data_IF_325154164073
#
_entry.id   IF_325154164073
#
_cell.length_a   1.000
_cell.length_b   1.000
_cell.length_c   1.000
_cell.angle_alpha   90.00
_cell.angle_beta   90.00
_cell.angle_gamma   90.00
#
_symmetry.space_group_name_H-M   'P 1'
#
loop_
_entity.id
_entity.type
_entity.pdbx_description
1 polymer ?
#
# COMPACT_ATOMS: atom_id res chain seq x y z
N UNK A 1 8.65 7.17 -3.85
CA UNK A 1 8.02 6.01 -3.95
C UNK A 1 8.06 5.75 -5.42
N UNK A 2 8.09 4.78 -5.86
CA UNK A 2 8.11 4.16 -7.20
C UNK A 2 6.64 4.69 -7.81
N UNK A 3 6.08 4.81 -8.85
CA UNK A 3 4.59 4.93 -9.21
C UNK A 3 4.15 4.31 -10.18
N UNK A 4 3.67 2.92 -9.46
CA UNK A 4 3.52 2.00 -10.40
C UNK A 4 2.51 1.83 -11.31
N UNK A 5 1.19 2.79 -11.36
CA UNK A 5 -0.06 3.00 -11.37
C UNK A 5 -0.37 4.28 -11.15
N UNK A 6 -1.24 4.89 -11.87
CA UNK A 6 -1.72 6.05 -11.66
C UNK A 6 -3.36 5.90 -11.80
N UNK A 7 -3.98 7.03 -10.51
CA UNK A 7 -5.07 7.09 -10.32
C UNK A 7 -5.98 8.04 -10.36
N UNK A 8 -7.08 8.38 -11.32
CA UNK A 8 -7.47 10.13 -11.89
C UNK A 8 -8.90 9.66 -11.86
N UNK A 9 -9.82 10.30 -11.17
CA UNK A 9 -11.43 10.38 -11.15
C UNK A 9 -11.76 8.43 -10.56
N UNK A 10 -10.98 8.28 -10.07
CA UNK A 10 -11.22 6.80 -9.31
C UNK A 10 -11.08 5.59 -10.37
N UNK A 11 -10.53 5.86 -11.55
CA UNK A 11 -10.13 4.73 -12.60
C UNK A 11 -8.29 4.70 -12.65
N UNK A 12 -7.75 4.04 -12.70
CA UNK A 12 -6.43 3.47 -13.01
C UNK A 12 -5.90 3.72 -14.15
N UNK A 13 -5.16 4.52 -14.57
CA UNK A 13 -4.43 4.59 -15.88
C UNK A 13 -2.83 3.80 -15.33
N UNK A 14 -2.55 3.16 -16.68
CA UNK A 14 -1.34 2.50 -16.69
C UNK A 14 -0.04 3.96 -16.79
N UNK A 15 1.01 3.27 -16.23
CA UNK A 15 1.89 4.13 -16.94
C UNK A 15 2.75 3.52 -17.52
N UNK A 16 4.17 4.18 -17.91
CA UNK A 16 5.14 3.24 -18.54
C UNK A 16 5.58 2.15 -17.82
N UNK A 17 5.52 2.06 -16.96
CA UNK A 17 6.07 1.00 -15.83
C UNK A 17 4.98 -0.55 -16.38
N UNK A 18 3.56 -0.59 -16.61
CA UNK A 18 3.13 -1.01 -17.28
C UNK A 18 3.13 -1.85 -18.35
N UNK A 19 3.76 -1.56 -19.53
CA UNK A 19 4.77 -1.54 -20.16
C UNK A 19 6.28 -2.25 -20.54
N UNK A 20 6.40 -2.30 -19.63
CA UNK A 20 8.72 -2.15 -19.27
C UNK A 20 8.22 -3.08 -18.18
N UNK A 21 7.94 -3.44 -17.04
CA UNK A 21 7.84 -4.51 -15.81
C UNK A 21 7.38 -5.80 -16.41
N UNK A 22 7.87 -7.08 -16.87
CA UNK A 22 7.31 -8.05 -17.26
C UNK A 22 5.92 -8.45 -16.54
N UNK A 23 6.42 -8.61 -14.90
CA UNK A 23 4.94 -9.14 -14.14
C UNK A 23 3.58 -8.27 -15.10
N UNK A 24 3.73 -7.06 -15.45
CA UNK A 24 2.56 -6.04 -15.16
C UNK A 24 2.27 -6.40 -16.60
N UNK A 25 3.09 -6.51 -17.75
CA UNK A 25 2.60 -6.78 -19.31
C UNK A 25 2.42 -8.10 -19.39
N UNK A 26 2.56 -9.21 -18.28
CA UNK A 26 2.23 -10.38 -18.68
C UNK A 26 0.49 -10.57 -18.33
N UNK A 27 0.36 -9.35 -17.01
CA UNK A 27 -0.89 -9.40 -16.40
C UNK A 27 -2.31 -9.11 -18.16
N UNK A 28 -1.37 -7.67 -18.54
CA UNK A 28 -2.01 -7.26 -19.97
C UNK A 28 -2.01 -8.38 -20.95
N UNK A 29 -1.19 -9.15 -21.25
CA UNK A 29 -0.97 -10.23 -22.28
C UNK A 29 -2.27 -10.97 -21.86
N UNK A 30 -2.08 -11.85 -20.75
CA UNK A 30 -3.10 -12.42 -20.42
C UNK A 30 -4.78 -12.16 -20.44
N UNK A 31 -5.20 -11.16 -20.20
CA UNK A 31 -6.17 -10.22 -19.64
C UNK A 31 -6.78 -9.12 -20.51
N UNK A 32 -6.89 -8.92 -21.92
CA UNK A 32 -6.64 -7.82 -22.31
C UNK A 32 -7.36 -6.97 -22.60
N UNK A 33 -8.85 -7.97 -21.69
CA UNK A 33 -9.93 -7.16 -21.63
C UNK A 33 -10.39 -6.19 -20.20
N UNK A 34 -9.28 -7.47 -19.18
CA UNK A 34 -9.84 -7.38 -18.09
C UNK A 34 -8.64 -6.96 -17.12
N UNK A 35 -7.54 -6.15 -18.12
CA UNK A 35 -5.99 -6.28 -17.30
C UNK A 35 -6.38 -4.66 -16.38
N UNK A 36 -7.25 -3.42 -16.36
CA UNK A 36 -7.22 -2.56 -15.86
C UNK A 36 -8.03 -2.86 -14.27
N UNK A 37 -8.69 -3.87 -14.22
CA UNK A 37 -9.57 -4.64 -12.89
C UNK A 37 -8.47 -5.01 -12.09
N UNK A 38 -7.55 -5.86 -12.91
CA UNK A 38 -6.52 -6.93 -12.36
C UNK A 38 -5.24 -5.50 -11.55
N UNK A 39 -4.84 -4.77 -12.44
CA UNK A 39 -4.16 -3.45 -11.83
C UNK A 39 -4.74 -2.62 -10.78
N UNK A 40 -6.07 -2.25 -10.78
CA UNK A 40 -7.17 -1.82 -9.80
C UNK A 40 -6.67 -2.61 -8.59
N UNK A 41 -6.59 -3.71 -8.67
CA UNK A 41 -6.74 -4.65 -7.73
C UNK A 41 -5.27 -5.17 -6.73
N UNK A 42 -4.36 -5.04 -7.82
CA UNK A 42 -2.76 -5.25 -7.74
C UNK A 42 -2.39 -3.59 -6.89
N UNK A 43 -3.34 -2.56 -7.15
CA UNK A 43 -2.68 -1.52 -6.93
C UNK A 43 -3.48 -1.13 -4.71
N UNK A 44 -4.57 -1.78 -5.07
CA UNK A 44 -5.70 -1.77 -3.77
C UNK A 44 -4.69 -2.76 -2.52
N UNK A 45 -4.16 -3.94 -3.08
CA UNK A 45 -3.73 -4.83 -2.46
C UNK A 45 -1.95 -4.36 -2.21
N UNK A 46 -1.45 -3.78 -2.71
CA UNK A 46 0.01 -3.29 -2.29
C UNK A 46 0.41 -2.31 -2.05
N UNK A 47 -0.10 -1.34 -2.46
CA UNK A 47 0.28 0.15 -2.13
C UNK A 47 0.06 0.34 -1.03
N UNK A 48 0.93 0.92 0.47
CA UNK A 48 1.15 1.19 0.85
C UNK A 48 1.34 2.57 1.71
N UNK A 49 0.50 3.38 0.46
CA UNK A 49 0.45 4.86 0.83
C UNK A 49 -1.12 4.91 1.46
N UNK A 50 -1.34 5.75 2.83
CA UNK A 50 -2.68 5.43 3.10
C UNK A 50 -3.53 6.59 2.69
N UNK A 51 -2.98 7.30 1.93
CA UNK A 51 -3.75 8.34 1.30
C UNK A 51 -4.14 8.59 -0.25
N UNK A 52 -3.20 7.20 -0.37
CA UNK A 52 -4.40 7.48 -2.13
C UNK A 52 -4.25 5.36 -1.71
N UNK A 53 -4.52 4.92 -0.85
CA UNK A 53 -5.18 3.89 -0.97
C UNK A 53 -6.46 3.58 0.37
N UNK A 54 -7.57 3.60 0.02
CA UNK A 54 -8.27 3.95 0.90
C UNK A 54 -8.83 2.32 2.03
N UNK A 55 -8.81 1.53 1.43
CA UNK A 55 -8.38 0.15 1.86
C UNK A 55 -7.22 -0.20 2.98
N UNK A 56 -6.04 0.57 2.67
CA UNK A 56 -4.42 0.26 3.50
C UNK A 56 -5.20 0.27 5.00
N UNK A 57 -5.64 0.62 5.82
CA UNK A 57 -5.71 -0.08 7.57
C UNK A 57 -6.53 -1.28 7.34
N UNK A 58 -7.26 -1.73 6.39
CA UNK A 58 -8.15 -3.18 6.39
C UNK A 58 -7.35 -3.99 7.20
N UNK A 59 -8.13 -5.09 7.99
CA UNK A 59 -7.04 -6.40 8.12
C UNK A 59 -6.98 -7.27 6.89
N UNK A 60 -5.90 -7.80 6.93
CA UNK A 60 -5.61 -8.72 5.94
C UNK A 60 -6.28 -9.81 5.21
N UNK A 61 -6.73 -10.19 6.06
CA UNK A 61 -7.98 -11.36 6.12
C UNK A 61 -9.03 -11.24 5.83
N UNK A 62 -9.64 -10.21 5.33
CA UNK A 62 -10.70 -9.31 5.12
C UNK A 62 -10.01 -8.41 3.65
N UNK A 63 -9.37 -7.76 3.47
CA UNK A 63 -8.83 -6.99 2.83
C UNK A 63 -9.12 -7.34 1.23
N UNK A 64 -8.77 -8.65 0.69
CA UNK A 64 -9.03 -8.98 -0.39
C UNK A 64 -10.24 -9.20 -0.92
N UNK A 65 -11.32 -9.68 -0.33
CA UNK A 65 -12.70 -9.87 -0.32
C UNK A 65 -13.19 -8.85 -0.97
N UNK A 66 -13.24 -7.47 0.30
CA UNK A 66 -13.85 -6.33 -0.09
C UNK A 66 -13.38 -6.01 -1.33
N UNK A 67 -12.05 -6.15 -0.99
CA UNK A 67 -11.40 -5.20 -2.51
C UNK A 67 -12.24 -5.89 -4.03
N UNK A 68 -12.33 -7.25 -3.99
CA UNK A 68 -12.71 -7.83 -5.26
C UNK A 68 -13.76 -7.70 -5.65
N UNK A 69 -14.65 -7.44 -4.12
CA UNK A 69 -16.38 -6.65 -4.01
C UNK A 69 -16.25 -5.37 -4.58
N UNK A 70 -16.05 -4.15 -4.15
CA UNK A 70 -15.53 -3.30 -4.73
C UNK A 70 -15.15 -3.07 -6.16
N UNK A 71 -14.47 -3.48 -6.63
CA UNK A 71 -13.59 -3.07 -7.47
C UNK A 71 -14.46 -4.14 -8.98
N UNK A 72 -15.38 -5.39 -8.50
CA UNK A 72 -15.98 -6.19 -9.63
C UNK A 72 -15.05 -6.58 -10.23
N UNK A 73 -13.78 -7.29 -9.42
CA UNK A 73 -12.95 -8.36 -10.08
C UNK A 73 -13.52 -9.86 -10.85
N UNK A 74 -13.39 -10.20 -11.82
CA UNK A 74 -13.84 -11.23 -12.84
C UNK A 74 -13.20 -12.73 -12.45
N UNK A 75 -12.13 -11.77 -12.49
CA UNK A 75 -10.18 -13.02 -12.50
C UNK A 75 -10.12 -13.55 -11.52
N UNK A 76 -9.58 -14.65 -11.16
CA UNK A 76 -9.39 -15.41 -10.17
C UNK A 76 -8.10 -14.78 -9.19
N UNK A 77 -7.84 -14.41 -8.29
CA UNK A 77 -7.10 -13.96 -7.45
C UNK A 77 -5.70 -15.26 -7.02
N UNK A 78 -6.59 -16.06 -7.27
CA UNK A 78 -5.23 -17.29 -7.62
C UNK A 78 -4.52 -17.42 -8.53
N UNK A 79 -4.70 -16.77 -9.65
CA UNK A 79 -3.92 -16.90 -10.98
C UNK A 79 -2.46 -16.51 -10.42
N UNK A 80 -1.52 -17.79 -10.87
CA UNK A 80 -0.20 -17.69 -10.68
C UNK A 80 0.49 -16.13 -11.21
N UNK A 81 -0.01 -15.65 -12.00
CA UNK A 81 0.81 -14.35 -12.95
C UNK A 81 0.14 -12.88 -11.67
N UNK A 82 -1.18 -13.46 -11.01
CA UNK A 82 -1.72 -12.37 -10.28
C UNK A 82 -0.92 -12.36 -9.24
N UNK A 83 -0.81 -13.14 -8.59
CA UNK A 83 -0.34 -13.95 -7.33
C UNK A 83 1.84 -13.29 -7.73
N UNK A 84 1.69 -13.64 -8.29
CA UNK A 84 3.61 -12.95 -8.55
C UNK A 84 3.29 -11.61 -8.50
N UNK A 85 2.40 -10.98 -9.43
CA UNK A 85 2.40 -9.65 -9.41
C UNK A 85 2.32 -8.80 -8.38
N UNK A 86 1.45 -9.28 -7.41
CA UNK A 86 1.52 -8.83 -6.19
C UNK A 86 2.58 -8.75 -5.19
N UNK A 87 2.73 -10.07 -5.25
CA UNK A 87 4.45 -10.02 -4.68
C UNK A 87 5.41 -9.21 -5.38
N UNK A 88 5.84 -8.99 -6.46
CA UNK A 88 6.38 -7.69 -7.31
C UNK A 88 5.94 -6.48 -7.01
N UNK A 89 5.02 -6.71 -6.55
CA UNK A 89 4.61 -5.19 -6.57
C UNK A 89 5.08 -4.38 -5.00
N UNK A 90 4.80 -5.40 -4.40
CA UNK A 90 5.32 -5.10 -2.55
C UNK A 90 6.36 -4.54 -3.08
N UNK A 91 7.43 -5.70 -3.74
CA UNK A 91 8.94 -5.55 -3.59
C UNK A 91 8.99 -3.95 -4.56
N UNK A 92 8.23 -3.85 -5.01
CA UNK A 92 8.73 -1.89 -5.57
C UNK A 92 8.72 -1.29 -5.09
N UNK A 93 7.16 -1.36 -3.94
CA UNK A 93 7.20 -0.58 -2.93
C UNK A 93 7.85 -0.36 -1.88
N UNK A 94 8.47 -0.96 -1.52
CA UNK A 94 9.30 -1.58 -0.64
C UNK A 94 10.95 -0.95 -0.67
N UNK A 95 11.11 -0.09 -0.77
CA UNK A 95 12.40 0.77 -1.50
C UNK A 95 13.05 1.21 0.32
N UNK A 96 14.39 1.31 0.61
CA UNK A 96 14.87 1.57 1.66
C UNK A 96 14.49 2.95 1.81
N UNK A 97 14.39 3.94 1.45
CA UNK A 97 13.73 5.63 1.45
C UNK A 97 12.28 5.38 2.07
N UNK A 98 11.39 4.53 1.35
CA UNK A 98 9.96 4.43 1.86
C UNK A 98 10.43 3.49 2.80
N UNK A 99 10.61 2.50 2.85
CA UNK A 99 10.38 2.40 4.51
C UNK A 99 10.50 2.41 5.56
N UNK A 100 12.06 4.20 5.75
CA UNK A 100 12.22 4.84 6.18
C UNK A 100 11.50 5.82 6.66
N UNK A 101 10.48 6.43 5.76
CA UNK A 101 9.61 7.18 5.21
C UNK A 101 8.27 6.53 6.77
N UNK A 102 8.08 5.38 6.34
CA UNK A 102 6.87 4.87 7.00
C UNK A 102 7.47 4.55 8.47
N UNK A 103 8.50 3.86 8.71
CA UNK A 103 9.35 4.02 10.18
C UNK A 103 8.54 5.04 11.32
N UNK A 104 9.55 6.08 10.19
CA UNK A 104 9.20 7.70 10.87
C UNK A 104 7.58 8.17 11.16
N UNK A 105 6.68 7.76 10.33
CA UNK A 105 5.60 8.10 10.24
C UNK A 105 4.85 7.01 11.41
N UNK A 106 4.84 6.26 11.59
CA UNK A 106 4.62 5.30 12.79
C UNK A 106 5.26 5.50 13.83
N UNK A 107 6.58 6.09 14.22
CA UNK A 107 7.12 6.60 15.14
C UNK A 107 6.70 7.77 15.85
N UNK A 108 6.57 9.06 14.98
CA UNK A 108 5.34 10.05 15.10
C UNK A 108 4.16 9.86 15.52
N UNK A 109 3.32 8.81 14.60
CA UNK A 109 1.98 8.52 15.36
C UNK A 109 2.04 8.10 17.05
N UNK A 110 3.19 7.40 17.18
CA UNK A 110 3.32 6.69 18.59
C UNK A 110 3.48 7.62 19.44
N UNK A 111 4.60 8.69 19.31
CA UNK A 111 4.67 9.56 20.18
C UNK A 111 3.41 11.09 20.35
N UNK A 112 2.87 11.19 19.17
CA UNK A 112 1.47 11.77 19.31
C UNK A 112 0.60 11.22 20.24
N UNK A 113 -0.11 9.97 20.30
CA UNK A 113 -0.44 8.86 21.14
C UNK A 113 -0.11 9.52 22.89
N UNK A 114 1.58 8.69 22.56
CA UNK A 114 2.34 8.58 23.91
C UNK A 114 1.55 10.27 24.59
N UNK A 115 1.75 11.49 24.27
CA UNK A 115 1.67 12.89 24.46
C UNK A 115 0.45 13.23 24.76
N UNK A 116 -0.56 12.31 24.36
CA UNK A 116 -2.56 12.45 24.73
C UNK A 116 -2.73 11.89 25.59
N UNK A 117 -2.34 10.26 26.10
CA UNK A 117 -2.39 9.71 27.02
C UNK A 117 -1.75 10.05 28.45
N UNK A 118 -0.23 11.09 28.67
CA UNK A 118 0.39 10.64 29.15
C UNK A 118 0.50 12.62 29.06
N UNK A 119 0.02 13.26 30.83
CA UNK A 119 -0.32 14.32 31.10
C UNK A 119 1.18 15.36 31.13
N UNK A 120 0.84 16.44 30.90
CA UNK A 120 2.33 17.10 30.90
C UNK A 120 2.80 17.58 31.74
N UNK A 121 1.81 17.14 32.74
CA UNK A 121 2.90 17.45 34.46
C UNK A 121 3.71 16.81 34.79
N UNK A 122 3.50 15.15 34.18
CA UNK A 122 4.41 14.14 33.89
C UNK A 122 5.80 14.92 33.38
N UNK A 123 5.48 15.72 32.26
CA UNK A 123 6.68 16.32 31.37
C UNK A 123 8.11 16.54 31.85
N UNK A 124 8.74 15.61 33.33
CA UNK A 124 10.14 15.23 33.25
C UNK A 124 10.59 15.33 32.53
N UNK A 125 11.92 15.84 32.40
CA UNK A 125 13.22 15.91 31.47
C UNK A 125 13.54 14.11 31.16
N UNK A 126 13.39 13.68 32.50
CA UNK A 126 13.90 12.37 32.10
C UNK A 126 12.40 11.24 30.87
N UNK A 127 11.14 11.73 31.66
CA UNK A 127 10.26 11.31 30.71
C UNK A 127 10.51 11.89 29.27
N UNK A 128 10.81 12.82 28.78
CA UNK A 128 11.16 13.21 27.46
C UNK A 128 12.11 12.79 26.60
N UNK A 129 13.01 12.32 27.28
CA UNK A 129 14.24 12.03 27.14
C UNK A 129 14.27 10.41 26.90
N UNK A 130 13.28 9.55 27.40
CA UNK A 130 12.64 8.41 27.35
C UNK A 130 11.79 8.29 25.98
N UNK A 131 11.39 9.48 25.77
CA UNK A 131 10.67 9.25 24.17
C UNK A 131 11.27 9.28 23.06
N UNK A 132 12.25 10.13 23.45
CA UNK A 132 13.32 10.65 22.16
C UNK A 132 14.22 9.21 22.00
N UNK A 133 14.91 8.69 23.21
CA UNK A 133 15.47 7.61 23.11
C UNK A 133 14.62 6.44 22.71
N UNK A 134 13.93 6.17 23.11
CA UNK A 134 12.83 5.48 22.22
C UNK A 134 12.66 4.70 21.07
#
# INVERSE_FOLDING_TARGET
MIKLFDIQNGKIIPTEHCYTLNFLKAIMDKYPDTYLDVYMYLFYMTCPNPDLNPFFNLPEHEKEDIIIEEIGLEESPEDGKIRYAIDMCKQMYETPTYRAYVGIKAMLDRLARYMEVTPIEHGRDGNMNSMINA
#
